data_IF_851866486927
#
_entry.id   IF_851866486927
#
_cell.length_a   1.000
_cell.length_b   1.000
_cell.length_c   1.000
_cell.angle_alpha   90.00
_cell.angle_beta   90.00
_cell.angle_gamma   90.00
#
_symmetry.space_group_name_H-M   'P 1'
#
loop_
_entity.id
_entity.type
_entity.pdbx_description
1 polymer ?
#
# COMPACT_ATOMS: atom_id res chain seq x y z
N UNK A 1 -32.81 5.43 -6.33
CA UNK A 1 -32.08 5.89 -5.58
C UNK A 1 -31.17 5.28 -4.55
N UNK A 2 -29.82 5.35 -4.89
CA UNK A 2 -28.68 3.86 -4.41
C UNK A 2 -29.07 4.39 -2.68
N UNK A 3 -29.17 3.10 -2.27
CA UNK A 3 -29.14 2.87 -0.79
C UNK A 3 -27.74 3.13 0.02
N UNK A 4 -26.67 2.62 -0.71
CA UNK A 4 -25.19 2.18 -0.40
C UNK A 4 -24.46 2.72 -0.80
N UNK A 5 -23.43 3.64 -0.02
CA UNK A 5 -22.18 3.45 -0.48
C UNK A 5 -20.78 2.83 -0.69
N UNK A 6 -20.20 1.76 -1.47
CA UNK A 6 -18.81 1.38 -1.09
C UNK A 6 -17.61 2.04 -1.09
N UNK A 7 -17.07 2.05 0.11
CA UNK A 7 -15.65 2.91 -0.36
C UNK A 7 -14.57 1.33 -0.47
N UNK A 8 -13.45 1.86 -1.45
CA UNK A 8 -12.15 1.20 -1.06
C UNK A 8 -11.98 1.48 0.17
N UNK A 9 -10.74 0.65 0.75
CA UNK A 9 -9.84 0.58 1.87
C UNK A 9 -8.93 1.77 1.50
N UNK A 10 -7.69 1.05 1.10
CA UNK A 10 -6.44 2.10 1.22
C UNK A 10 -6.38 2.71 -0.13
N UNK A 11 -6.03 4.44 0.25
CA UNK A 11 -5.82 5.46 -0.31
C UNK A 11 -7.39 6.04 -0.16
N UNK A 12 -8.27 5.88 0.13
CA UNK A 12 -9.78 5.89 0.61
C UNK A 12 -10.15 6.30 1.62
N UNK A 13 -9.73 5.10 2.57
CA UNK A 13 -10.64 5.50 3.95
C UNK A 13 -9.29 5.37 4.80
N UNK A 14 -8.31 4.73 4.66
CA UNK A 14 -7.17 5.10 5.07
C UNK A 14 -5.81 5.17 4.42
N UNK A 15 -4.80 6.30 4.83
CA UNK A 15 -3.47 5.96 4.63
C UNK A 15 -2.90 4.80 4.72
N UNK A 16 -2.75 3.82 4.23
CA UNK A 16 -1.67 2.99 4.17
C UNK A 16 -0.83 2.58 3.60
N UNK A 17 -0.34 3.27 2.52
CA UNK A 17 1.15 3.32 2.15
C UNK A 17 2.38 3.50 2.97
N UNK A 18 2.40 3.86 4.07
CA UNK A 18 3.32 4.11 5.40
C UNK A 18 3.63 2.85 5.87
N UNK A 19 2.27 1.60 6.04
CA UNK A 19 2.46 0.35 6.30
C UNK A 19 2.93 -0.56 5.10
N UNK A 20 2.33 -0.19 4.14
CA UNK A 20 2.86 -1.15 3.06
C UNK A 20 4.24 -1.04 2.55
N UNK A 21 4.82 -0.13 2.57
CA UNK A 21 6.22 -0.53 1.97
C UNK A 21 7.10 -0.86 3.07
N UNK A 22 7.23 -0.78 4.37
CA UNK A 22 7.68 -1.66 5.29
C UNK A 22 7.44 -3.39 5.44
N UNK A 23 5.92 -3.93 4.58
CA UNK A 23 5.99 -5.15 5.39
C UNK A 23 6.55 -5.67 3.31
N UNK A 24 6.15 -4.98 2.69
CA UNK A 24 6.07 -5.76 1.41
C UNK A 24 8.12 -5.44 1.15
N UNK A 25 8.82 -4.54 1.53
CA UNK A 25 10.47 -4.63 1.88
C UNK A 25 10.92 -6.32 2.84
N UNK A 26 10.52 -6.19 3.97
CA UNK A 26 10.34 -7.46 4.46
C UNK A 26 10.59 -8.56 3.46
N UNK A 27 9.26 -9.01 2.81
CA UNK A 27 9.12 -10.13 2.25
C UNK A 27 10.09 -10.01 0.94
N UNK A 28 10.50 -9.09 0.23
CA UNK A 28 11.37 -9.11 -0.91
C UNK A 28 12.52 -9.40 -0.36
N UNK A 29 13.09 -8.38 1.19
CA UNK A 29 14.71 -9.16 1.40
C UNK A 29 15.01 -11.29 1.68
N UNK A 30 13.07 -11.44 2.30
CA UNK A 30 13.01 -12.54 2.78
C UNK A 30 13.59 -13.31 1.16
N UNK A 31 13.58 -12.91 0.07
CA UNK A 31 13.24 -13.76 -1.40
C UNK A 31 14.24 -13.49 -2.06
N UNK A 32 14.99 -12.36 -1.62
CA UNK A 32 16.42 -12.11 -2.73
C UNK A 32 15.72 -10.97 -3.76
N UNK A 33 14.36 -10.10 -3.73
CA UNK A 33 13.84 -9.28 -4.29
C UNK A 33 14.56 -7.93 -4.08
N UNK A 34 14.30 -7.20 -4.83
CA UNK A 34 14.41 -5.75 -4.77
C UNK A 34 13.76 -4.63 -3.70
N UNK A 35 14.29 -4.24 -3.24
CA UNK A 35 13.17 -3.08 -1.92
C UNK A 35 13.05 -2.03 -2.82
N UNK A 36 11.90 -1.25 -2.14
CA UNK A 36 11.54 -0.11 -2.60
C UNK A 36 11.52 1.33 -1.54
N UNK A 37 11.60 2.08 -1.55
CA UNK A 37 11.91 3.12 -1.49
C UNK A 37 10.50 3.85 -1.50
N UNK A 38 9.86 4.60 -0.53
CA UNK A 38 8.95 5.78 -0.94
C UNK A 38 8.60 6.60 -1.61
N UNK A 39 9.89 7.17 -2.37
CA UNK A 39 9.71 8.29 -3.00
C UNK A 39 9.77 7.72 -4.38
N UNK A 40 10.21 6.36 -4.57
CA UNK A 40 9.93 5.78 -5.65
C UNK A 40 8.70 5.42 -6.52
N UNK A 41 7.89 5.29 -5.25
CA UNK A 41 6.19 5.63 -5.52
C UNK A 41 5.90 6.52 -5.94
N UNK A 42 5.24 6.40 -7.56
CA UNK A 42 4.26 7.97 -8.25
C UNK A 42 3.10 7.22 -8.00
N UNK A 43 2.62 8.22 -7.58
CA UNK A 43 0.82 8.76 -7.29
C UNK A 43 0.27 9.35 -8.15
#
# INVERSE_FOLDING_TARGET
>A
MQKYIVFDFDGTLVDSQNIFVPIYNQIAEKHGYKTVREEEIEY
#
